data_IF_196915210736
#
_entry.id   IF_196915210736
#
_cell.length_a   1.000
_cell.length_b   1.000
_cell.length_c   1.000
_cell.angle_alpha   90.00
_cell.angle_beta   90.00
_cell.angle_gamma   90.00
#
_symmetry.space_group_name_H-M   'P 1'
#
loop_
_entity.id
_entity.type
_entity.pdbx_description
1 polymer ?
#
# COMPACT_ATOMS: atom_id res chain seq x y z
N UNK A 1 -18.47 -0.88 -18.11
CA UNK A 1 -17.48 0.06 -17.88
C UNK A 1 -17.08 0.69 -16.88
N UNK A 2 -16.21 1.35 -17.16
CA UNK A 2 -15.46 2.29 -16.48
C UNK A 2 -16.69 2.83 -15.65
N UNK A 3 -17.77 3.16 -16.58
CA UNK A 3 -18.39 4.37 -15.46
C UNK A 3 -19.15 3.56 -14.64
N UNK A 4 -18.86 2.15 -14.31
CA UNK A 4 -20.13 1.27 -13.12
C UNK A 4 -19.27 1.45 -12.24
N UNK A 5 -17.68 1.88 -12.64
CA UNK A 5 -17.07 1.80 -10.75
C UNK A 5 -16.71 3.65 -10.32
N UNK A 6 -17.74 4.10 -11.15
CA UNK A 6 -17.56 5.58 -10.91
C UNK A 6 -16.03 6.31 -10.94
N UNK A 7 -15.86 7.10 -10.04
CA UNK A 7 -14.28 8.09 -9.93
C UNK A 7 -13.61 7.32 -9.12
N UNK A 8 -12.59 7.19 -9.22
CA UNK A 8 -11.11 6.87 -8.23
C UNK A 8 -10.53 8.45 -7.98
N UNK A 9 -10.58 8.60 -6.97
CA UNK A 9 -9.92 10.52 -6.29
C UNK A 9 -8.93 9.69 -5.55
N UNK A 10 -7.74 10.11 -5.32
CA UNK A 10 -6.86 10.05 -4.11
C UNK A 10 -6.39 11.01 -3.56
N UNK A 11 -6.15 11.19 -2.58
CA UNK A 11 -5.13 12.49 -1.94
C UNK A 11 -4.40 11.99 -0.70
N UNK A 12 -3.57 12.81 -0.13
CA UNK A 12 -3.05 12.10 1.10
C UNK A 12 -3.40 12.68 2.50
N UNK A 13 -3.40 11.68 3.27
CA UNK A 13 -4.14 12.09 4.60
C UNK A 13 -3.08 13.00 5.38
N UNK A 14 -3.51 13.64 6.09
CA UNK A 14 -2.24 14.63 7.47
C UNK A 14 -2.60 13.48 8.09
N UNK A 15 -1.71 13.61 9.04
CA UNK A 15 -1.37 12.71 10.27
C UNK A 15 0.07 11.59 10.58
N UNK A 16 0.32 11.22 11.48
CA UNK A 16 1.54 11.07 11.89
C UNK A 16 1.64 9.47 11.13
N UNK A 17 2.85 9.25 10.77
CA UNK A 17 3.13 7.83 10.44
C UNK A 17 3.07 6.58 11.75
N UNK A 18 2.89 5.46 11.51
CA UNK A 18 3.31 4.63 12.52
C UNK A 18 4.61 3.78 12.48
N UNK A 19 4.95 3.37 13.41
CA UNK A 19 6.83 3.27 12.89
C UNK A 19 7.34 2.29 12.14
N UNK A 20 6.14 1.37 12.09
CA UNK A 20 6.26 0.21 10.78
C UNK A 20 6.06 0.79 9.03
N UNK A 21 5.21 2.35 9.22
CA UNK A 21 5.61 3.28 8.14
C UNK A 21 6.47 3.76 7.85
N UNK A 22 7.01 4.30 8.92
CA UNK A 22 8.62 5.01 9.03
C UNK A 22 9.47 3.84 8.40
N UNK A 23 9.72 2.87 9.21
CA UNK A 23 10.62 1.68 8.97
C UNK A 23 10.59 1.37 7.62
N UNK A 24 9.61 1.30 7.14
CA UNK A 24 9.25 0.43 5.19
C UNK A 24 9.47 1.75 4.20
N UNK A 25 9.46 3.24 4.68
CA UNK A 25 9.34 4.45 3.91
C UNK A 25 11.01 4.13 4.04
N UNK A 26 11.81 4.39 4.97
CA UNK A 26 13.30 4.66 5.09
C UNK A 26 14.21 3.84 4.26
N UNK A 27 13.29 2.25 4.47
CA UNK A 27 14.16 1.16 3.89
C UNK A 27 14.04 1.59 2.13
N UNK A 28 12.68 1.71 1.76
CA UNK A 28 13.07 2.42 0.17
C UNK A 28 13.91 3.03 -0.02
N UNK A 29 13.27 4.62 0.40
CA UNK A 29 14.29 5.61 0.44
C UNK A 29 15.75 5.33 0.47
N UNK A 30 16.42 4.44 1.84
CA UNK A 30 17.90 4.26 1.59
C UNK A 30 18.04 3.52 0.22
N UNK A 31 17.36 1.95 -0.28
CA UNK A 31 17.60 1.45 -1.37
C UNK A 31 17.75 2.67 -2.93
N UNK A 32 17.67 3.97 -2.22
CA UNK A 32 17.71 4.96 -3.86
C UNK A 32 16.30 4.23 -4.58
N UNK A 33 15.35 4.00 -3.92
CA UNK A 33 13.96 3.79 -4.91
C UNK A 33 12.81 4.87 -4.42
N UNK A 34 12.16 5.76 -5.46
CA UNK A 34 11.12 6.37 -5.41
C UNK A 34 10.33 6.43 -3.74
N UNK A 35 10.36 7.63 -3.47
CA UNK A 35 9.72 7.80 -2.45
C UNK A 35 8.24 7.63 -2.51
N UNK A 36 7.57 6.68 -1.84
CA UNK A 36 6.35 6.64 -2.01
C UNK A 36 5.14 7.39 -0.45
N UNK A 37 4.51 8.31 -1.24
CA UNK A 37 3.46 8.82 -0.30
C UNK A 37 2.70 8.52 0.74
N UNK A 38 2.38 8.95 1.94
CA UNK A 38 2.05 8.55 3.09
C UNK A 38 0.42 8.34 3.06
N UNK A 39 -0.11 7.62 3.75
CA UNK A 39 -1.52 7.71 3.97
C UNK A 39 -2.47 8.14 2.90
N UNK A 40 -2.35 7.30 1.87
CA UNK A 40 -3.04 7.79 0.55
C UNK A 40 -4.76 7.55 0.75
N UNK A 41 -5.41 8.17 0.33
CA UNK A 41 -6.98 7.87 0.83
C UNK A 41 -7.60 7.39 -0.59
N UNK A 42 -7.92 6.43 -0.50
CA UNK A 42 -9.12 6.14 -1.82
C UNK A 42 -10.43 6.39 -2.17
N UNK A 43 -10.75 7.02 -2.56
CA UNK A 43 -12.23 7.63 -2.70
C UNK A 43 -12.96 7.70 -3.79
N UNK A 44 -14.13 6.47 -3.89
CA UNK A 44 -15.08 5.86 -5.12
C UNK A 44 -16.32 6.48 -4.96
N UNK A 45 -16.79 7.53 -6.07
CA UNK A 45 -17.87 8.08 -6.20
C UNK A 45 -18.25 8.67 -4.68
N UNK A 46 -17.23 9.80 -4.16
CA UNK A 46 -17.40 10.11 -3.04
C UNK A 46 -17.39 9.78 -1.68
N UNK A 47 -17.08 8.57 -1.70
CA UNK A 47 -17.30 7.69 -0.45
C UNK A 47 -15.64 7.25 -0.31
N UNK A 48 -14.91 7.29 1.02
CA UNK A 48 -13.73 6.97 1.67
C UNK A 48 -14.00 5.15 1.42
N UNK A 49 -13.15 4.63 0.38
CA UNK A 49 -13.22 3.56 0.72
C UNK A 49 -11.91 2.27 0.73
N UNK A 50 -10.81 3.24 1.06
CA UNK A 50 -9.57 2.73 1.75
C UNK A 50 -9.00 3.79 1.98
N UNK A 51 -7.87 3.25 2.94
CA UNK A 51 -6.72 4.31 3.03
C UNK A 51 -5.21 3.71 3.05
N UNK A 52 -4.34 3.81 1.93
CA UNK A 52 -2.88 2.87 2.01
C UNK A 52 -1.91 3.55 2.42
N UNK A 53 -1.33 2.47 3.49
CA UNK A 53 -0.26 3.48 4.36
C UNK A 53 0.46 3.80 3.44
N UNK A 54 1.43 3.22 2.53
CA UNK A 54 2.54 3.45 1.49
C UNK A 54 2.01 3.31 0.32
N UNK A 55 1.99 4.38 -1.03
CA UNK A 55 1.46 4.08 -1.83
C UNK A 55 2.55 4.98 -2.90
N UNK A 56 2.78 4.10 -4.30
CA UNK A 56 3.17 4.98 -5.15
C UNK A 56 1.85 5.07 -6.07
N UNK A 57 1.32 6.41 -6.00
CA UNK A 57 0.14 6.95 -6.72
C UNK A 57 -0.47 6.55 -8.09
N UNK A 58 1.12 7.10 -8.90
CA UNK A 58 1.68 7.34 -10.48
C UNK A 58 1.59 5.79 -10.69
N UNK A 59 1.83 4.95 -10.43
CA UNK A 59 2.21 3.49 -10.64
C UNK A 59 1.41 2.72 -10.08
N UNK A 60 0.23 2.83 -9.02
CA UNK A 60 -0.49 2.20 -8.46
C UNK A 60 -0.34 0.71 -7.75
N UNK A 61 0.76 1.14 -6.75
CA UNK A 61 1.67 0.31 -5.79
C UNK A 61 1.27 1.25 -5.04
N UNK A 62 0.44 -0.22 -3.80
CA UNK A 62 0.04 -0.32 -2.76
C UNK A 62 0.96 -0.82 -1.48
N UNK A 63 1.76 -0.07 -0.58
CA UNK A 63 2.39 -1.12 0.49
C UNK A 63 1.75 -1.11 1.87
N UNK A 64 1.23 -2.02 2.61
CA UNK A 64 0.87 -2.05 3.95
C UNK A 64 1.45 -2.97 4.84
N UNK A 65 1.63 -2.59 5.69
CA UNK A 65 1.91 -3.42 7.32
C UNK A 65 1.01 -4.33 6.95
N UNK A 66 1.83 -5.17 7.84
CA UNK A 66 0.79 -6.48 7.87
C UNK A 66 0.23 -6.73 9.56
N UNK A 67 -0.58 -6.60 9.77
CA UNK A 67 -0.70 -6.46 11.84
C UNK A 67 -1.29 -8.03 11.92
N UNK A 68 -1.05 -8.09 12.95
CA UNK A 68 -1.42 -9.64 13.85
C UNK A 68 -2.78 -9.46 14.15
N UNK A 69 -3.34 -8.53 14.59
CA UNK A 69 -5.07 -8.29 14.98
C UNK A 69 -5.69 -9.13 14.19
N UNK A 70 -5.95 -9.16 13.18
CA UNK A 70 -6.75 -10.19 12.48
C UNK A 70 -6.77 -11.80 12.49
N UNK A 71 -5.50 -11.95 13.54
CA UNK A 71 -5.05 -13.71 13.79
C UNK A 71 -6.49 -13.40 15.14
N UNK A 72 -6.94 -12.58 16.22
CA UNK A 72 -7.74 -12.44 17.01
C UNK A 72 -9.45 -11.27 16.91
N UNK A 73 -9.26 -11.23 15.47
CA UNK A 73 -10.53 -10.29 15.04
C UNK A 73 -10.94 -10.91 13.57
N UNK A 74 -11.70 -11.87 13.69
CA UNK A 74 -12.44 -12.58 12.51
C UNK A 74 -13.04 -11.30 11.67
N UNK A 75 -13.83 -10.63 12.10
CA UNK A 75 -14.48 -9.84 11.40
C UNK A 75 -13.92 -8.11 10.76
N UNK A 76 -12.58 -8.28 11.43
CA UNK A 76 -11.50 -7.21 11.19
C UNK A 76 -11.15 -7.85 9.90
N UNK A 77 -10.52 -9.22 10.02
CA UNK A 77 -9.86 -9.52 8.88
C UNK A 77 -10.42 -9.54 7.60
N UNK A 78 -11.74 -9.77 7.85
CA UNK A 78 -12.84 -10.41 6.22
C UNK A 78 -12.77 -8.78 5.97
N UNK A 79 -12.90 -7.92 6.67
CA UNK A 79 -13.12 -6.63 6.43
C UNK A 79 -11.65 -5.94 5.39
N UNK A 80 -10.78 -6.40 6.05
CA UNK A 80 -9.41 -6.14 5.45
C UNK A 80 -9.20 -6.59 3.84
N UNK A 81 -10.29 -8.38 3.66
CA UNK A 81 -9.80 -9.06 2.57
C UNK A 81 -10.64 -8.11 1.17
N UNK A 82 -11.43 -7.63 2.00
CA UNK A 82 -12.65 -6.81 0.89
C UNK A 82 -11.85 -5.62 0.56
N UNK A 83 -10.85 -4.79 1.99
CA UNK A 83 -10.61 -3.87 0.90
C UNK A 83 -9.05 -3.97 0.06
N UNK A 84 -8.73 -4.91 0.23
CA UNK A 84 -7.78 -5.61 -0.29
C UNK A 84 -7.87 -5.98 -2.17
N UNK A 85 -9.28 -6.42 -1.94
CA UNK A 85 -9.96 -6.93 -3.10
C UNK A 85 -10.25 -5.65 -3.84
N UNK A 86 -10.69 -4.33 -3.30
CA UNK A 86 -11.62 -3.47 -4.00
C UNK A 86 -10.27 -2.85 -4.23
N UNK A 87 -9.30 -2.44 -3.71
CA UNK A 87 -7.92 -1.76 -4.30
C UNK A 87 -7.28 -2.16 -5.26
N UNK A 88 -7.12 -3.58 -5.43
CA UNK A 88 -6.78 -4.35 -6.74
C UNK A 88 -7.84 -4.61 -8.04
N UNK A 89 -8.91 -4.20 -7.81
CA UNK A 89 -9.81 -4.46 -8.48
C UNK A 89 -9.83 -3.12 -9.48
N UNK A 90 -9.22 -1.84 -8.53
CA UNK A 90 -9.05 -0.46 -9.23
C UNK A 90 -7.32 -0.55 -9.77
N UNK A 91 -7.13 -1.56 -9.67
CA UNK A 91 -5.84 -1.64 -10.56
C UNK A 91 -4.50 -1.75 -10.13
N UNK A 92 -4.57 -1.90 -8.77
CA UNK A 92 -3.68 -1.65 -7.68
C UNK A 92 -3.17 -2.93 -7.72
N UNK A 93 -1.45 -3.08 -7.51
CA UNK A 93 -0.59 -3.86 -6.75
C UNK A 93 -0.55 -3.69 -5.70
N UNK A 94 -0.88 -4.69 -4.88
CA UNK A 94 -1.14 -4.58 -2.95
C UNK A 94 0.48 -5.62 -2.90
N UNK A 95 1.37 -5.05 -1.69
CA UNK A 95 2.51 -5.74 -1.27
C UNK A 95 1.71 -5.75 0.59
N UNK A 96 1.66 -6.44 0.86
CA UNK A 96 1.66 -6.87 2.37
C UNK A 96 2.83 -6.96 2.65
N UNK A 97 3.06 -6.22 3.79
CA UNK A 97 4.83 -5.69 4.67
C UNK A 97 4.26 -6.75 5.71
N UNK A 98 5.53 -8.21 5.74
CA UNK A 98 5.53 -8.55 7.53
C UNK A 98 6.81 -8.08 8.09
N UNK A 99 7.32 -8.53 9.18
CA UNK A 99 8.20 -8.38 9.92
C UNK A 99 8.80 -8.93 9.32
N UNK A 100 8.91 -10.21 8.68
CA UNK A 100 10.33 -11.04 7.65
C UNK A 100 10.52 -9.49 6.74
N UNK A 101 9.97 -8.98 6.06
CA UNK A 101 10.20 -8.00 5.22
C UNK A 101 11.02 -7.22 5.88
N UNK A 102 11.19 -6.70 6.89
CA UNK A 102 11.56 -5.53 7.28
C UNK A 102 12.92 -5.76 8.35
N UNK A 103 13.24 -7.14 8.39
CA UNK A 103 14.60 -7.38 8.72
C UNK A 103 15.31 -6.92 7.88
N UNK A 104 17.31 -7.27 8.93
CA UNK A 104 18.18 -6.73 8.23
C UNK A 104 17.75 -5.56 6.86
N UNK A 105 17.38 -4.45 7.79
CA UNK A 105 17.22 -2.92 6.91
C UNK A 105 16.16 -3.10 5.84
N UNK A 106 15.21 -3.75 6.18
CA UNK A 106 14.51 -3.84 5.41
C UNK A 106 14.55 -4.77 3.85
N UNK A 107 15.18 -5.41 3.61
CA UNK A 107 15.75 -6.42 2.19
C UNK A 107 15.13 -6.82 1.71
N UNK A 108 13.82 -7.56 2.30
CA UNK A 108 12.71 -8.08 1.60
C UNK A 108 11.72 -7.46 1.29
N UNK A 109 11.89 -6.31 2.01
CA UNK A 109 10.40 -5.23 1.48
C UNK A 109 10.59 -4.72 -0.28
N UNK A 110 12.34 -4.03 0.18
CA UNK A 110 13.22 -3.56 -1.25
C UNK A 110 13.38 -4.03 -2.11
N UNK A 111 13.09 -5.74 -2.04
CA UNK A 111 13.05 -6.69 -3.24
C UNK A 111 11.89 -6.83 -3.94
N UNK A 112 10.73 -7.16 -3.36
CA UNK A 112 9.31 -6.62 -3.25
C UNK A 112 9.38 -5.32 -4.16
N UNK A 113 9.20 -4.57 -3.60
CA UNK A 113 8.92 -3.25 -3.98
C UNK A 113 9.82 -2.88 -5.45
N UNK A 114 11.25 -3.36 -5.56
CA UNK A 114 11.86 -3.66 -6.95
C UNK A 114 11.07 -4.29 -8.15
N UNK A 115 10.22 -5.13 -7.59
CA UNK A 115 9.50 -6.27 -8.74
C UNK A 115 8.21 -5.56 -9.31
N UNK A 116 7.54 -4.72 -7.84
CA UNK A 116 6.32 -4.15 -8.59
C UNK A 116 6.63 -2.92 -9.37
N UNK A 117 7.51 -2.31 -9.25
CA UNK A 117 7.92 -1.34 -9.80
C UNK A 117 7.97 -1.65 -11.17
N UNK A 118 9.28 -2.82 -11.49
CA UNK A 118 9.60 -3.40 -12.72
C UNK A 118 8.11 -3.83 -13.22
N UNK A 119 7.18 -4.97 -13.12
CA UNK A 119 5.72 -4.28 -13.54
C UNK A 119 5.27 -3.57 -14.23
N UNK A 120 5.56 -2.39 -13.70
CA UNK A 120 4.67 -1.35 -14.10
C UNK A 120 6.10 -0.38 -15.29
N UNK A 121 6.96 -1.18 -15.57
CA UNK A 121 7.72 -0.50 -16.68
C UNK A 121 8.95 0.81 -15.97
N UNK A 122 9.05 0.57 -14.54
CA UNK A 122 9.88 1.78 -13.94
C UNK A 122 11.16 1.50 -13.72
N UNK A 123 12.78 1.72 -14.28
CA UNK A 123 13.84 1.18 -13.74
C UNK A 123 13.98 1.57 -12.33
N UNK A 124 14.28 0.23 -11.79
CA UNK A 124 14.60 -0.04 -10.17
C UNK A 124 16.33 0.48 -9.59
#
# INVERSE_FOLDING_TARGET
GAAAFGRALERTRAGAESPQETRSRLAIVTAGLPEPVVQLEVWVDGELRAVIDLAYSEWKIAIEYEGEHHLTDPAQWAKDIRRQELVESLGWIVIRVTKADLRSGGAGLVARVRAALARRGVPG
#
